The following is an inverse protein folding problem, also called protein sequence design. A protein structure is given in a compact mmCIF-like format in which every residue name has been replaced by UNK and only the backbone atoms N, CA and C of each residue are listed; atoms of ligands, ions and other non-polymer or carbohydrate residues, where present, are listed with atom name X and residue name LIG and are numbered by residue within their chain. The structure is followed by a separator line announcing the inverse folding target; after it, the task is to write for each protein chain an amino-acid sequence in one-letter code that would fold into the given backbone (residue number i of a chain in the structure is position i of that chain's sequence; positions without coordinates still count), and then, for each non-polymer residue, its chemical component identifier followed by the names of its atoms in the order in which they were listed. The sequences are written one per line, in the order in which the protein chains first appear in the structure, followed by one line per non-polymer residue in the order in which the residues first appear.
data_IF_396962900417
#
_entry.id   IF_396962900417
#
_cell.length_a   1.000
_cell.length_b   1.000
_cell.length_c   1.000
_cell.angle_alpha   90.00
_cell.angle_beta   90.00
_cell.angle_gamma   90.00
#
_symmetry.space_group_name_H-M   'P 1'
#
loop_
_entity.id
_entity.type
_entity.pdbx_description
1 polymer ?
#
# COMPACT_ATOMS: atom_id res chain seq x y z
N UNK A 1 -13.20 -16.31 6.91
CA UNK A 1 -12.29 -15.52 6.39
C UNK A 1 -11.16 -16.01 5.51
N UNK A 2 -10.57 -15.84 4.69
CA UNK A 2 -9.40 -16.71 4.26
C UNK A 2 -8.30 -15.46 5.16
N UNK A 3 -7.00 -16.33 5.54
CA UNK A 3 -6.29 -15.42 6.60
C UNK A 3 -5.51 -14.32 5.43
N UNK A 4 -5.84 -14.61 4.18
CA UNK A 4 -5.14 -13.47 3.54
C UNK A 4 -3.27 -14.05 2.73
N UNK A 5 -2.97 -14.71 3.83
CA UNK A 5 -1.05 -14.90 3.65
C UNK A 5 -0.97 -15.85 2.20
N UNK A 6 -0.28 -14.77 1.13
CA UNK A 6 -0.14 -15.38 0.25
C UNK A 6 1.41 -16.13 0.14
N UNK A 7 1.52 -17.03 -0.22
CA UNK A 7 3.25 -17.73 -0.36
C UNK A 7 3.85 -17.14 -1.80
N UNK A 8 4.79 -16.29 -1.37
CA UNK A 8 5.71 -15.63 -2.17
C UNK A 8 6.68 -16.42 -2.99
N UNK A 9 6.66 -16.29 -4.60
CA UNK A 9 8.46 -16.77 -4.74
C UNK A 9 9.48 -16.21 -4.45
N UNK A 10 10.40 -16.99 -4.71
CA UNK A 10 11.81 -16.18 -5.26
C UNK A 10 11.47 -14.65 -6.22
N UNK A 11 11.36 -14.65 -7.27
CA UNK A 11 10.71 -13.53 -8.25
C UNK A 11 9.61 -12.82 -7.58
N UNK A 12 8.79 -13.28 -7.07
CA UNK A 12 8.05 -12.25 -6.52
C UNK A 12 8.44 -11.45 -5.50
N UNK A 13 9.06 -12.11 -4.60
CA UNK A 13 10.14 -11.19 -3.71
C UNK A 13 11.07 -9.73 -4.11
N UNK A 14 12.11 -10.22 -5.17
CA UNK A 14 12.72 -9.78 -5.88
C UNK A 14 12.03 -8.22 -6.76
N UNK A 15 10.35 -8.44 -6.98
CA UNK A 15 9.78 -7.54 -7.65
C UNK A 15 9.57 -6.52 -6.85
N UNK A 16 9.40 -6.96 -5.42
CA UNK A 16 9.15 -6.57 -4.29
C UNK A 16 10.09 -5.54 -3.81
N UNK A 17 11.27 -6.30 -3.69
CA UNK A 17 12.66 -5.28 -3.22
C UNK A 17 12.83 -4.55 -4.71
N UNK A 18 12.96 -4.23 -5.44
CA UNK A 18 12.86 -3.66 -6.40
C UNK A 18 12.18 -2.32 -6.55
N UNK A 19 10.60 -2.63 -6.20
CA UNK A 19 9.61 -1.37 -6.27
C UNK A 19 9.93 -0.74 -4.53
N UNK A 20 10.64 -1.19 -3.71
CA UNK A 20 11.26 -0.07 -2.33
C UNK A 20 12.29 0.58 -2.63
N UNK A 21 12.96 0.05 -3.62
CA UNK A 21 14.34 0.57 -4.52
C UNK A 21 13.94 2.27 -5.14
N UNK A 22 12.86 1.43 -6.05
CA UNK A 22 12.07 2.89 -6.96
C UNK A 22 11.07 3.70 -6.01
N UNK A 23 10.58 3.21 -5.11
CA UNK A 23 9.59 4.38 -3.90
C UNK A 23 10.85 4.74 -3.34
N UNK A 24 11.74 4.70 -2.89
CA UNK A 24 13.52 5.84 -2.30
C UNK A 24 13.07 7.02 -3.34
N UNK A 25 13.66 6.39 -4.59
CA UNK A 25 13.90 7.12 -5.14
C UNK A 25 13.53 8.51 -5.71
N UNK A 26 11.62 7.64 -5.60
CA UNK A 26 10.89 8.48 -6.32
C UNK A 26 10.73 9.67 -4.52
N UNK A 27 10.36 9.34 -3.25
CA UNK A 27 10.37 9.90 -1.71
C UNK A 27 11.35 10.84 -2.16
N UNK A 28 12.62 11.05 -2.48
CA UNK A 28 13.55 11.99 -2.51
C UNK A 28 13.36 13.35 -3.47
N UNK A 29 12.74 12.91 -4.66
CA UNK A 29 12.15 13.75 -5.65
C UNK A 29 10.54 14.15 -5.59
N UNK A 30 9.67 13.89 -4.68
CA UNK A 30 8.26 14.37 -4.83
C UNK A 30 8.32 15.39 -3.06
N UNK A 31 9.20 14.92 -2.70
CA UNK A 31 9.08 15.58 -0.69
C UNK A 31 7.65 15.21 0.03
N UNK A 32 6.97 16.13 0.67
CA UNK A 32 6.63 15.76 2.25
C UNK A 32 4.97 15.40 2.08
N UNK A 33 4.72 16.00 0.75
CA UNK A 33 3.02 16.05 0.27
C UNK A 33 2.24 14.73 0.43
N UNK A 34 2.86 14.07 0.59
CA UNK A 34 2.18 12.25 0.18
C UNK A 34 2.84 11.33 1.17
N UNK A 35 1.54 9.99 0.94
CA UNK A 35 2.30 8.69 1.74
C UNK A 35 2.26 7.78 0.76
N UNK A 36 2.80 7.16 0.94
CA UNK A 36 3.38 5.83 0.00
C UNK A 36 3.11 4.46 1.16
N UNK A 37 2.55 3.50 1.03
CA UNK A 37 2.69 2.61 1.56
C UNK A 37 2.50 1.16 0.59
N UNK A 38 3.97 0.40 0.75
CA UNK A 38 3.95 -0.84 -0.42
C UNK A 38 3.75 -2.06 0.80
N UNK A 39 2.93 -2.85 0.17
CA UNK A 39 2.36 -4.41 0.82
C UNK A 39 2.89 -5.59 0.29
N UNK A 40 3.03 -6.44 1.67
CA UNK A 40 3.60 -7.65 1.01
C UNK A 40 1.94 -8.38 1.65
N UNK A 41 1.85 -8.92 0.59
CA UNK A 41 0.28 -10.10 1.25
C UNK A 41 1.08 -11.58 1.69
N UNK A 42 2.25 -11.51 2.00
CA UNK A 42 2.89 -12.74 2.29
C UNK A 42 2.21 -13.12 4.05
N UNK A 43 2.11 -11.78 4.55
CA UNK A 43 1.94 -11.30 5.68
C UNK A 43 0.82 -10.19 6.33
N UNK A 44 -0.07 -10.29 6.37
CA UNK A 44 -1.46 -9.37 6.43
C UNK A 44 -1.06 -8.63 7.71
N UNK A 45 -0.89 -9.66 8.59
CA UNK A 45 -0.73 -8.79 10.04
C UNK A 45 0.24 -7.72 9.90
N UNK A 46 1.11 -8.32 9.11
CA UNK A 46 2.70 -7.02 8.94
C UNK A 46 2.90 -7.24 7.36
N UNK A 47 2.16 -6.56 6.87
CA UNK A 47 1.95 -6.56 5.62
C UNK A 47 2.87 -5.43 4.85
N UNK A 48 2.92 -4.00 5.83
CA UNK A 48 3.63 -2.66 5.06
C UNK A 48 5.49 -2.78 5.26
N UNK A 49 5.99 -3.40 4.16
CA UNK A 49 7.37 -3.75 4.01
C UNK A 49 7.40 -2.55 3.59
N UNK A 50 7.54 -1.29 3.41
CA UNK A 50 7.87 0.16 3.16
C UNK A 50 6.43 1.17 3.33
N UNK A 51 7.14 1.84 4.07
CA UNK A 51 6.72 3.16 4.59
C UNK A 51 6.91 4.40 4.44
N UNK A 52 6.54 5.16 3.66
CA UNK A 52 7.20 6.65 3.38
C UNK A 52 6.24 7.88 3.73
N UNK A 53 6.68 8.93 3.80
CA UNK A 53 5.72 9.49 5.07
C UNK A 53 5.02 9.40 5.80
N UNK A 54 4.80 7.93 6.48
CA UNK A 54 3.55 7.61 7.28
C UNK A 54 3.51 8.46 8.32
N UNK A 55 4.05 9.38 8.96
CA UNK A 55 3.44 10.70 9.69
C UNK A 55 1.99 11.11 9.46
N UNK A 56 1.65 11.05 7.88
CA UNK A 56 0.21 11.76 7.39
C UNK A 56 -0.96 10.55 8.32
N UNK A 57 -0.62 9.40 8.70
CA UNK A 57 -1.58 8.58 8.87
C UNK A 57 -1.18 7.55 10.42
N UNK A 58 0.03 7.93 10.31
CA UNK A 58 0.77 7.51 12.17
C UNK A 58 1.09 6.13 11.70
N UNK A 59 1.33 5.75 10.17
CA UNK A 59 1.56 4.35 10.03
C UNK A 59 3.07 4.05 9.97
N UNK A 60 4.14 2.72 10.14
CA UNK A 60 5.13 2.54 10.16
C UNK A 60 5.12 1.08 8.98
N UNK A 61 6.59 0.60 9.17
CA UNK A 61 7.09 -0.36 8.87
C UNK A 61 6.45 -1.65 9.56
N UNK A 62 6.06 -2.88 9.07
CA UNK A 62 5.57 -3.59 9.76
C UNK A 62 3.77 -3.68 9.91
N UNK A 63 3.57 -2.43 9.52
CA UNK A 63 1.94 -2.28 10.21
C UNK A 63 0.73 -3.40 9.44
N UNK A 64 -0.23 -3.89 9.58
CA UNK A 64 -1.14 -4.93 9.30
C UNK A 64 -1.87 -3.43 8.12
N UNK A 65 -2.09 -4.52 7.04
CA UNK A 65 -3.02 -4.10 6.17
C UNK A 65 -4.28 -3.89 6.62
N UNK A 66 -4.95 -2.83 6.30
CA UNK A 66 -6.56 -2.07 7.13
C UNK A 66 -7.88 -2.86 5.70
N UNK A 67 -8.67 -2.61 6.73
CA UNK A 67 -9.92 -3.12 6.18
C UNK A 67 -10.66 -2.42 4.96
N UNK A 68 -10.19 -1.06 4.49
CA UNK A 68 -10.27 -0.12 3.49
C UNK A 68 -9.62 -0.83 2.27
N UNK A 69 -8.16 -0.98 2.62
CA UNK A 69 -6.72 -1.29 1.64
C UNK A 69 -7.49 -2.79 1.35
N UNK A 70 -7.75 -3.73 2.02
CA UNK A 70 -8.82 -5.31 1.62
C UNK A 70 -9.51 -4.86 0.57
N UNK A 71 -10.88 -3.77 0.87
CA UNK A 71 -11.78 -3.94 -0.03
C UNK A 71 -11.24 -3.32 -1.47
N UNK A 72 -10.41 -2.53 -1.42
CA UNK A 72 -9.26 -1.45 -2.15
C UNK A 72 -9.31 -2.93 -3.31
N UNK A 73 -8.23 -3.56 -2.45
CA UNK A 73 -7.79 -4.84 -3.43
C UNK A 73 -9.08 -5.98 -4.04
N UNK A 74 -9.76 -6.31 -2.76
CA UNK A 74 -10.66 -7.07 -3.85
C UNK A 74 -12.25 -6.41 -4.90
N UNK A 75 -12.03 -4.84 -5.05
CA UNK A 75 -12.35 -4.27 -6.29
C UNK A 75 -11.02 -4.83 -7.41
N UNK A 76 -10.07 -4.26 -7.15
CA UNK A 76 -9.35 -4.64 -8.07
C UNK A 76 -8.99 -6.11 -8.78
N UNK A 77 -9.47 -6.61 -7.64
CA UNK A 77 -9.48 -8.17 -7.97
C UNK A 77 -11.09 -8.51 -9.34
N UNK A 78 -11.87 -7.96 -9.20
CA UNK A 78 -12.83 -7.82 -9.72
C UNK A 78 -13.12 -6.93 -10.63
N UNK A 79 -12.43 -5.97 -11.09
CA UNK A 79 -12.18 -4.98 -11.90
C UNK A 79 -10.87 -5.42 -12.91
N UNK A 80 -10.79 -6.97 -13.20
CA UNK A 80 -9.29 -7.58 -14.01
C UNK A 80 -9.47 -6.67 -15.13
N UNK A 81 -10.08 -6.21 -15.82
CA UNK A 81 -10.29 -4.67 -17.26
C UNK A 81 -9.68 -3.71 -16.71
N UNK A 82 -9.62 -3.34 -15.86
CA UNK A 82 -9.03 -1.59 -15.34
C UNK A 82 -7.97 -1.89 -14.16
N UNK A 83 -7.00 -1.39 -15.02
CA UNK A 83 -5.26 -1.25 -14.76
C UNK A 83 -5.33 -0.01 -14.18
N UNK A 84 -5.63 0.86 -13.82
CA UNK A 84 -6.01 2.18 -13.46
C UNK A 84 -5.76 1.61 -11.86
N UNK A 85 -6.04 0.72 -11.23
CA UNK A 85 -6.33 0.96 -9.69
C UNK A 85 -7.92 1.27 -9.05
N UNK A 86 -7.88 1.73 -7.89
CA UNK A 86 -8.78 2.71 -7.00
C UNK A 86 -8.56 3.47 -6.60
N UNK A 87 -9.62 4.55 -6.70
CA UNK A 87 -8.88 5.85 -6.24
C UNK A 87 -10.08 6.07 -5.53
N UNK A 88 -9.81 7.10 -3.97
CA UNK A 88 -10.70 7.28 -3.34
C UNK A 88 -10.69 8.71 -2.71
N UNK A 89 -11.33 9.04 -1.63
CA UNK A 89 -11.33 10.42 -1.14
C UNK A 89 -11.71 9.82 0.63
N UNK A 90 -10.56 10.60 1.16
CA UNK A 90 -11.27 10.29 3.03
C UNK A 90 -10.49 11.05 3.61
N UNK A 91 -10.77 11.38 5.26
CA UNK A 91 -9.90 12.45 5.85
C UNK A 91 -8.93 11.66 6.51
N UNK A 92 -7.78 11.99 7.25
CA UNK A 92 -6.52 11.67 8.11
C UNK A 92 -7.50 12.09 9.67
N UNK A 93 -7.08 11.78 10.30
CA UNK A 93 -7.10 11.83 11.96
C UNK A 93 -7.60 13.36 12.18
N UNK A 94 -6.95 14.35 11.84
CA UNK A 94 -7.16 15.84 11.76
C UNK A 94 -7.87 16.42 11.06
N UNK A 95 -9.10 15.23 10.38
CA UNK A 95 -9.99 15.67 9.56
C UNK A 95 -9.40 16.73 7.82
N UNK A 96 -8.55 16.70 8.22
CA UNK A 96 -7.81 17.17 6.53
C UNK A 96 -8.04 16.09 5.40
N UNK A 97 -8.48 16.47 4.46
CA UNK A 97 -8.95 15.78 3.51
C UNK A 97 -7.73 15.09 2.40
N UNK A 98 -7.75 13.56 2.00
CA UNK A 98 -6.69 12.81 1.71
C UNK A 98 -7.75 11.95 0.13
N UNK A 99 -6.60 12.39 -0.89
CA UNK A 99 -6.93 11.63 -1.90
C UNK A 99 -6.03 10.60 -1.85
N UNK A 100 -6.93 9.49 -1.88
CA UNK A 100 -5.69 8.05 -1.76
C UNK A 100 -6.23 6.94 -3.53
N UNK A 101 -4.69 6.07 -3.89
CA UNK A 101 -5.26 5.43 -4.56
C UNK A 101 -4.32 3.73 -4.51
N UNK A 102 -5.26 3.04 -4.76
CA UNK A 102 -4.76 1.66 -4.56
C UNK A 102 -3.87 0.72 -6.33
N UNK A 103 -3.29 0.40 -6.00
CA UNK A 103 -2.69 -0.07 -7.83
C UNK A 103 -2.40 -1.56 -7.37
#
# INVERSE_FOLDING_TARGET
MPTGNLKLTSLDKKILHSYCQTLDGLSNYLGNGYEIVLHSLEDYEHSAIKVINGYHTGRTEGAPITDLALKMLEQIRRNEENDHGVIYFSTNVKGEPLKSTTI
#
